data_IF_505814140526
#
_entry.id   IF_505814140526
#
_cell.length_a   1.000
_cell.length_b   1.000
_cell.length_c   1.000
_cell.angle_alpha   90.00
_cell.angle_beta   90.00
_cell.angle_gamma   90.00
#
_symmetry.space_group_name_H-M   'P 1'
#
loop_
_entity.id
_entity.type
_entity.pdbx_description
1 polymer ?
#
# COMPACT_ATOMS: atom_id res chain seq x y z
N UNK A 1 -14.72 125.13 42.94
CA UNK A 1 -15.63 125.69 44.19
C UNK A 1 -15.48 124.26 45.14
N UNK A 2 -14.72 124.07 46.25
CA UNK A 2 -15.35 123.97 47.37
C UNK A 2 -15.74 122.40 47.80
N UNK A 3 -15.34 121.49 48.99
CA UNK A 3 -14.53 121.84 49.82
C UNK A 3 -13.77 120.86 50.31
N UNK A 4 -12.79 120.89 50.83
CA UNK A 4 -11.60 120.57 51.55
C UNK A 4 -12.03 120.36 52.64
N UNK A 5 -11.68 119.25 53.47
CA UNK A 5 -11.48 118.93 55.03
C UNK A 5 -12.67 118.15 56.19
N UNK A 6 -12.15 116.92 56.65
CA UNK A 6 -12.57 116.90 57.78
C UNK A 6 -11.95 115.60 58.90
N UNK A 7 -10.69 116.05 59.42
CA UNK A 7 -10.08 115.25 59.98
C UNK A 7 -10.77 114.77 61.00
N UNK A 8 -10.63 113.04 61.09
CA UNK A 8 -11.01 112.77 62.58
C UNK A 8 -10.03 111.42 62.36
N UNK A 9 -8.78 111.62 63.63
CA UNK A 9 -8.33 110.34 64.43
C UNK A 9 -9.01 109.77 64.97
N UNK A 10 -9.22 108.39 65.19
CA UNK A 10 -9.37 107.42 66.62
C UNK A 10 -8.42 106.27 66.20
N UNK A 11 -7.53 106.05 66.57
CA UNK A 11 -7.17 104.73 66.97
C UNK A 11 -8.01 103.67 67.94
N UNK A 12 -8.16 102.41 67.28
CA UNK A 12 -8.71 101.18 68.09
C UNK A 12 -8.68 100.11 67.72
N UNK A 13 -7.21 99.21 68.26
CA UNK A 13 -7.07 98.26 69.14
C UNK A 13 -7.60 97.08 68.03
N UNK A 14 -6.47 96.24 67.28
CA UNK A 14 -6.66 95.14 67.26
C UNK A 14 -6.70 94.10 68.35
N UNK A 15 -7.93 93.62 68.20
CA UNK A 15 -8.71 91.84 68.77
C UNK A 15 -8.59 91.44 67.66
N UNK A 16 -7.57 91.06 67.00
CA UNK A 16 -6.58 89.69 66.69
C UNK A 16 -7.08 88.21 68.04
N UNK A 17 -8.15 87.39 67.45
CA UNK A 17 -8.32 86.44 68.74
C UNK A 17 -7.32 85.32 68.38
N UNK A 18 -5.74 85.34 69.07
CA UNK A 18 -5.05 84.55 69.34
C UNK A 18 -5.66 82.69 69.11
N UNK A 19 -6.06 82.35 68.17
CA UNK A 19 -6.33 81.35 68.18
C UNK A 19 -5.59 80.34 68.09
N UNK A 20 -4.92 80.02 69.69
CA UNK A 20 -3.87 79.41 70.18
C UNK A 20 -4.17 77.88 69.19
N UNK A 21 -3.31 77.40 68.02
CA UNK A 21 -3.58 76.60 67.50
C UNK A 21 -2.60 75.53 68.29
N UNK A 22 -3.09 74.46 69.25
CA UNK A 22 -2.62 73.94 69.78
C UNK A 22 -1.23 73.07 68.87
N UNK A 23 -0.15 72.93 69.10
CA UNK A 23 1.33 72.58 68.70
C UNK A 23 1.24 71.32 67.90
N UNK A 24 0.86 71.27 66.51
CA UNK A 24 0.09 70.38 65.39
C UNK A 24 1.11 68.94 66.43
N UNK A 25 -0.41 67.56 66.76
CA UNK A 25 0.34 66.76 67.13
C UNK A 25 1.09 65.86 66.28
N UNK A 26 2.64 65.74 66.85
CA UNK A 26 3.61 64.99 65.86
C UNK A 26 3.68 63.78 65.58
N UNK A 27 3.17 63.14 66.38
CA UNK A 27 2.50 61.76 65.51
C UNK A 27 1.29 62.08 64.59
N UNK A 28 0.47 62.94 64.27
CA UNK A 28 -0.42 62.92 63.27
C UNK A 28 0.08 63.74 61.93
N UNK A 29 1.55 64.30 62.42
CA UNK A 29 2.43 65.04 61.59
C UNK A 29 2.81 63.84 60.74
N UNK A 30 3.39 62.95 61.18
CA UNK A 30 4.21 61.47 60.97
C UNK A 30 3.38 60.91 60.43
N UNK A 31 2.36 60.67 60.84
CA UNK A 31 1.61 59.79 59.87
C UNK A 31 1.06 60.56 58.57
N UNK A 32 0.73 61.54 58.86
CA UNK A 32 0.05 62.35 57.41
C UNK A 32 1.40 62.60 56.55
N UNK A 33 2.80 62.83 56.82
CA UNK A 33 3.89 62.71 55.70
C UNK A 33 4.07 61.31 55.43
N UNK A 34 3.52 60.31 55.77
CA UNK A 34 3.68 58.77 55.19
C UNK A 34 2.79 58.52 54.21
N UNK A 35 1.12 58.99 54.79
CA UNK A 35 0.81 59.35 53.68
C UNK A 35 0.13 60.17 52.87
N UNK A 36 1.05 61.37 52.51
CA UNK A 36 1.66 62.43 51.75
C UNK A 36 2.74 60.97 50.64
N UNK A 37 3.71 60.36 51.20
CA UNK A 37 4.71 59.56 50.49
C UNK A 37 3.91 58.69 49.61
N UNK A 38 2.87 58.37 50.19
CA UNK A 38 2.17 57.06 49.31
C UNK A 38 0.99 57.61 48.47
N UNK A 39 0.33 58.34 48.12
CA UNK A 39 -0.55 59.77 47.36
C UNK A 39 0.62 60.00 46.12
N UNK A 40 1.78 60.47 46.55
CA UNK A 40 2.91 61.38 45.13
C UNK A 40 3.63 59.89 44.71
N UNK A 41 3.17 58.62 45.20
CA UNK A 41 3.59 57.59 44.32
C UNK A 41 2.72 57.18 42.98
N UNK A 42 3.51 57.24 41.86
CA UNK A 42 2.63 57.41 40.48
C UNK A 42 1.80 55.95 40.41
N UNK A 43 2.39 55.11 40.99
CA UNK A 43 1.81 53.41 41.54
C UNK A 43 1.06 53.39 42.18
N UNK A 44 1.16 53.39 43.32
CA UNK A 44 0.39 53.09 44.35
C UNK A 44 -0.87 54.42 45.06
N UNK A 45 -0.28 55.51 44.64
CA UNK A 45 -1.10 56.76 45.06
C UNK A 45 -2.86 56.55 44.42
N UNK A 46 -2.78 55.95 44.04
CA UNK A 46 -4.32 55.48 43.31
C UNK A 46 -5.24 54.54 43.71
N UNK A 47 -4.14 53.65 44.24
CA UNK A 47 -4.57 52.52 44.96
C UNK A 47 -5.41 52.20 46.40
N UNK A 48 -6.04 51.17 46.59
CA UNK A 48 -6.57 51.01 48.06
C UNK A 48 -7.42 52.63 48.14
N UNK A 49 -8.14 53.17 47.46
CA UNK A 49 -8.60 54.45 47.67
C UNK A 49 -9.31 54.67 48.92
N UNK A 50 -10.37 53.67 49.44
CA UNK A 50 -11.06 53.22 50.10
C UNK A 50 -10.11 53.29 52.10
N UNK A 51 -9.14 52.72 52.00
CA UNK A 51 -8.44 52.23 52.88
C UNK A 51 -7.45 53.99 53.38
N UNK A 52 -6.90 54.58 52.07
CA UNK A 52 -6.74 55.67 52.23
C UNK A 52 -7.27 56.97 52.83
N UNK A 53 -9.24 56.51 52.37
CA UNK A 53 -9.59 57.57 53.12
C UNK A 53 -9.84 57.26 54.32
N UNK A 54 -10.29 55.60 55.33
CA UNK A 54 -10.10 55.63 56.38
C UNK A 54 -8.84 55.97 57.29
N UNK A 55 -7.69 55.97 56.75
CA UNK A 55 -7.06 56.13 57.20
C UNK A 55 -6.57 58.21 57.87
N UNK A 56 -7.00 58.74 56.55
CA UNK A 56 -6.70 59.98 56.86
C UNK A 56 -8.03 60.51 57.54
N UNK A 57 -8.73 59.59 58.01
CA UNK A 57 -10.05 59.65 58.75
C UNK A 57 -9.36 60.14 60.10
N UNK A 58 -8.67 58.46 60.26
CA UNK A 58 -7.86 58.36 61.70
C UNK A 58 -6.98 59.39 61.98
N UNK A 59 -6.37 59.88 60.75
CA UNK A 59 -5.38 60.04 61.51
C UNK A 59 -5.90 62.09 61.30
N UNK A 60 -7.22 62.23 61.01
CA UNK A 60 -7.52 63.54 61.62
C UNK A 60 -8.18 63.12 63.01
N UNK A 61 -9.41 62.13 63.46
CA UNK A 61 -9.25 62.04 64.88
C UNK A 61 -8.51 61.99 65.80
N UNK A 62 -6.69 61.71 65.24
CA UNK A 62 -6.07 61.57 66.64
C UNK A 62 -5.65 62.87 66.37
N UNK A 63 -5.73 64.00 65.57
CA UNK A 63 -5.37 65.48 65.77
C UNK A 63 -6.16 66.35 66.97
N UNK A 64 -7.41 65.58 66.91
CA UNK A 64 -8.52 66.00 67.80
C UNK A 64 -8.73 65.38 69.15
N UNK A 65 -7.82 64.78 69.37
CA UNK A 65 -8.06 63.54 70.70
C UNK A 65 -7.88 63.88 72.08
N UNK A 66 -8.81 63.73 72.75
CA UNK A 66 -8.49 64.33 74.74
C UNK A 66 -7.18 63.50 74.92
N UNK A 67 -6.34 63.79 75.56
CA UNK A 67 -5.06 63.49 76.18
C UNK A 67 -5.34 61.78 76.86
N UNK A 68 -6.63 61.41 77.47
CA UNK A 68 -6.99 59.75 78.07
C UNK A 68 -7.23 59.22 77.04
N UNK A 69 -7.96 59.42 75.84
CA UNK A 69 -8.47 58.64 74.60
C UNK A 69 -6.82 58.68 73.60
N UNK A 70 -6.03 59.51 73.30
CA UNK A 70 -4.96 59.72 72.65
C UNK A 70 -4.17 58.15 72.43
N UNK A 71 -3.90 57.32 73.10
CA UNK A 71 -3.23 55.90 72.77
C UNK A 71 -3.92 55.07 71.93
N UNK A 72 -5.03 55.12 72.36
CA UNK A 72 -6.07 54.13 71.58
C UNK A 72 -6.22 54.62 70.19
N UNK A 73 -6.80 56.12 70.29
CA UNK A 73 -6.89 56.41 68.73
C UNK A 73 -5.42 56.89 67.92
N UNK A 74 -4.34 56.99 68.58
CA UNK A 74 -2.95 56.61 67.93
C UNK A 74 -2.49 55.62 67.25
N UNK A 75 -3.04 54.78 67.90
CA UNK A 75 -3.07 53.21 67.72
C UNK A 75 -3.75 52.84 66.53
N UNK A 76 -4.88 53.31 66.68
CA UNK A 76 -5.93 52.93 65.42
C UNK A 76 -5.40 54.21 64.47
N UNK A 77 -4.76 55.05 64.31
CA UNK A 77 -4.50 55.64 63.00
C UNK A 77 -3.45 55.13 62.73
N UNK A 78 -2.50 54.41 63.69
CA UNK A 78 -1.12 53.92 62.85
C UNK A 78 -1.79 52.52 61.89
N UNK A 79 -2.52 51.78 62.89
CA UNK A 79 -3.26 50.43 61.76
C UNK A 79 -3.81 50.82 60.90
N UNK A 80 -4.31 52.13 60.68
CA UNK A 80 -5.19 52.37 59.38
C UNK A 80 -4.14 52.77 58.12
N UNK A 81 -3.05 53.46 58.56
CA UNK A 81 -2.11 53.80 57.37
C UNK A 81 -1.31 52.53 57.36
N UNK A 82 -0.96 51.85 58.20
CA UNK A 82 0.07 50.76 57.58
C UNK A 82 -1.67 49.58 57.02
N UNK A 83 -2.67 49.66 57.21
CA UNK A 83 -3.48 48.94 56.11
C UNK A 83 -4.13 49.59 54.83
N UNK A 84 -3.62 51.10 54.30
CA UNK A 84 -3.73 51.70 53.61
C UNK A 84 -2.62 51.24 52.65
N UNK A 85 -1.05 51.47 52.94
CA UNK A 85 0.10 51.05 52.54
C UNK A 85 0.22 49.30 52.31
N UNK A 86 0.10 48.94 53.15
CA UNK A 86 -0.18 46.90 52.46
C UNK A 86 -1.46 46.96 51.58
N UNK A 87 -2.60 47.34 51.47
CA UNK A 87 -3.94 46.86 50.72
C UNK A 87 -3.55 47.80 49.07
N UNK A 88 -2.93 49.00 49.45
CA UNK A 88 -2.24 49.67 47.87
C UNK A 88 -0.93 48.84 47.57
N UNK A 89 -0.06 48.26 48.15
CA UNK A 89 0.96 47.23 47.70
C UNK A 89 0.53 46.22 47.23
N UNK A 90 -0.84 45.16 47.76
CA UNK A 90 -1.65 44.36 47.41
C UNK A 90 -2.00 44.65 46.15
N UNK A 91 -2.80 45.36 45.50
CA UNK A 91 -3.59 45.80 44.51
C UNK A 91 -2.48 46.18 43.44
N UNK A 92 -1.63 46.52 43.58
CA UNK A 92 -0.47 46.53 42.78
C UNK A 92 0.20 45.39 42.19
N UNK A 93 0.38 44.73 43.04
CA UNK A 93 0.73 43.31 43.20
C UNK A 93 -0.16 42.26 41.69
N UNK A 94 -1.15 42.49 42.78
CA UNK A 94 -2.37 42.20 41.67
C UNK A 94 -2.80 42.06 39.93
N UNK A 95 -2.32 43.50 39.89
CA UNK A 95 -2.34 44.22 38.72
C UNK A 95 -1.23 43.66 37.87
N UNK A 96 0.43 43.75 38.13
CA UNK A 96 1.23 43.05 37.97
C UNK A 96 0.71 41.49 37.41
N UNK A 97 0.24 41.14 38.49
CA UNK A 97 -0.09 39.37 37.90
C UNK A 97 -0.55 39.52 36.48
N UNK A 98 -1.78 39.98 36.67
CA UNK A 98 -3.25 40.20 36.28
C UNK A 98 -2.36 40.63 34.39
N UNK A 99 -1.60 41.37 34.30
CA UNK A 99 -0.67 41.62 32.96
C UNK A 99 0.32 40.64 32.99
N UNK A 100 0.96 40.08 33.83
CA UNK A 100 2.23 39.08 33.90
C UNK A 100 1.31 37.66 32.69
N UNK A 101 0.12 37.12 33.73
CA UNK A 101 -1.15 36.32 33.29
C UNK A 101 -1.29 36.22 31.21
N UNK A 102 -1.54 37.64 31.09
CA UNK A 102 -2.09 38.07 29.71
C UNK A 102 -0.89 37.44 28.99
N UNK A 103 0.31 37.98 29.68
CA UNK A 103 1.58 38.22 28.52
C UNK A 103 1.72 36.17 28.28
N UNK A 104 2.00 35.51 29.54
CA UNK A 104 1.78 34.00 29.26
C UNK A 104 0.73 33.71 28.08
N UNK A 105 -0.73 34.08 28.26
CA UNK A 105 -1.38 33.46 27.56
C UNK A 105 -1.20 34.14 25.80
N UNK A 106 -0.81 34.96 25.72
CA UNK A 106 0.36 35.70 24.65
C UNK A 106 1.31 34.73 23.88
N UNK A 107 2.18 34.46 24.96
CA UNK A 107 3.26 33.84 24.43
C UNK A 107 2.70 32.66 24.63
N UNK A 108 2.12 31.61 25.10
CA UNK A 108 1.62 30.39 24.99
C UNK A 108 0.71 30.18 23.63
N UNK A 109 0.24 30.92 23.02
CA UNK A 109 -0.82 31.06 22.18
C UNK A 109 0.15 31.32 20.25
N UNK A 110 1.13 31.98 20.75
CA UNK A 110 1.97 32.48 19.30
C UNK A 110 3.06 30.98 19.89
N UNK A 111 3.42 30.00 20.58
CA UNK A 111 3.88 28.63 20.51
C UNK A 111 3.04 27.66 20.04
N UNK A 112 1.84 28.10 20.40
CA UNK A 112 0.82 27.05 19.95
C UNK A 112 0.45 26.69 18.24
N UNK A 113 0.88 28.38 17.91
CA UNK A 113 0.83 29.30 16.49
C UNK A 113 1.85 28.25 15.64
N UNK A 114 3.11 28.31 15.97
CA UNK A 114 4.29 27.99 15.61
C UNK A 114 4.06 26.80 15.57
N UNK A 115 3.69 25.70 16.42
CA UNK A 115 3.77 24.62 16.95
C UNK A 115 2.63 24.04 15.88
N UNK A 116 1.11 24.40 15.26
CA UNK A 116 0.09 23.92 14.52
C UNK A 116 1.27 23.95 12.86
N UNK A 117 2.07 25.15 12.50
CA UNK A 117 2.41 25.46 11.57
C UNK A 117 3.17 24.54 11.09
N UNK A 118 4.22 23.87 11.91
CA UNK A 118 5.41 23.09 12.10
C UNK A 118 4.54 21.82 11.71
N UNK A 119 3.71 21.28 12.38
CA UNK A 119 2.91 20.29 12.28
C UNK A 119 2.35 19.79 10.61
N UNK A 120 1.68 21.30 10.37
CA UNK A 120 1.20 21.42 8.81
C UNK A 120 2.03 21.31 7.81
N UNK A 121 3.31 21.64 7.75
CA UNK A 121 4.82 21.76 7.43
C UNK A 121 5.11 20.01 6.89
N UNK A 122 4.82 19.33 8.56
CA UNK A 122 5.16 17.84 8.35
C UNK A 122 4.59 17.38 7.55
N UNK A 123 3.15 17.51 7.98
CA UNK A 123 1.71 16.62 7.24
C UNK A 123 2.46 16.77 5.94
N UNK A 124 2.17 18.18 5.29
CA UNK A 124 2.25 18.05 3.54
C UNK A 124 3.72 17.43 3.41
N UNK A 125 4.81 17.43 4.09
CA UNK A 125 5.99 16.69 3.63
C UNK A 125 5.69 15.14 3.16
N UNK A 126 4.76 14.30 4.86
CA UNK A 126 4.61 13.69 4.14
C UNK A 126 3.75 12.95 3.00
N UNK A 127 2.54 13.75 2.87
CA UNK A 127 1.67 13.59 2.10
C UNK A 127 2.56 13.45 0.55
N UNK A 128 3.39 14.43 0.39
CA UNK A 128 3.77 14.37 -0.69
C UNK A 128 4.87 13.51 -0.75
N UNK A 129 5.39 12.86 0.08
CA UNK A 129 6.83 11.83 0.20
C UNK A 129 5.33 10.51 -0.04
N UNK A 130 4.02 10.04 0.36
CA UNK A 130 3.44 9.32 0.50
C UNK A 130 2.95 9.18 -1.62
N UNK A 131 2.92 10.91 -1.85
CA UNK A 131 2.29 10.73 -3.23
C UNK A 131 3.32 10.21 -4.28
N UNK A 132 4.65 10.65 -3.90
CA UNK A 132 5.81 10.24 -4.89
C UNK A 132 5.97 8.72 -4.40
N UNK A 133 6.01 8.23 -3.57
CA UNK A 133 5.98 6.66 -3.50
C UNK A 133 5.24 5.92 -4.53
N UNK A 134 3.61 6.59 -4.25
CA UNK A 134 2.82 5.70 -4.79
C UNK A 134 2.59 5.93 -6.58
N UNK A 135 3.36 7.35 -7.26
CA UNK A 135 3.82 7.11 -8.12
C UNK A 135 4.65 6.45 -8.74
N UNK A 136 5.87 6.01 -7.78
CA UNK A 136 6.85 5.64 -8.16
C UNK A 136 6.25 3.95 -8.10
N UNK A 137 5.67 3.31 -7.78
CA UNK A 137 5.09 1.77 -7.15
C UNK A 137 4.12 1.83 -8.64
N UNK A 138 2.96 2.70 -9.10
CA UNK A 138 2.59 2.90 -10.33
C UNK A 138 3.77 2.32 -11.46
N UNK A 139 4.67 2.99 -11.41
CA UNK A 139 5.43 3.47 -12.78
C UNK A 139 6.26 1.87 -12.72
N UNK A 140 6.81 1.46 -11.37
CA UNK A 140 7.03 0.08 -11.41
C UNK A 140 6.30 -1.08 -11.80
N UNK A 141 4.76 -1.00 -11.05
CA UNK A 141 3.88 -1.60 -12.01
C UNK A 141 3.68 -1.58 -13.88
N UNK A 142 3.64 -0.42 -13.79
CA UNK A 142 3.61 -0.66 -15.47
C UNK A 142 4.90 -0.94 -16.28
N UNK A 143 5.60 -0.67 -15.91
CA UNK A 143 7.37 -1.33 -16.01
C UNK A 143 7.26 -3.07 -16.12
N UNK A 144 6.67 -3.46 -14.74
CA UNK A 144 6.65 -4.76 -14.78
C UNK A 144 5.30 -5.56 -16.00
N UNK A 145 4.57 -4.84 -15.56
CA UNK A 145 3.43 -4.56 -16.81
C UNK A 145 4.01 -5.22 -18.46
N UNK A 146 4.49 -4.09 -18.47
CA UNK A 146 5.44 -3.83 -19.79
C UNK A 146 5.78 -5.46 -20.19
N UNK A 147 6.97 -5.66 -19.21
CA UNK A 147 8.02 -6.40 -18.94
C UNK A 147 7.40 -7.75 -19.56
N UNK A 148 6.29 -7.96 -18.41
CA UNK A 148 5.54 -9.62 -19.09
C UNK A 148 4.85 -9.08 -19.95
N UNK A 149 4.31 -8.54 -20.49
CA UNK A 149 4.17 -8.59 -22.18
C UNK A 149 4.98 -9.07 -23.15
N UNK A 150 6.03 -8.33 -23.01
CA UNK A 150 7.19 -8.60 -23.68
C UNK A 150 7.74 -9.85 -23.72
N UNK A 151 7.59 -10.65 -22.45
CA UNK A 151 7.62 -12.16 -22.47
C UNK A 151 7.34 -12.83 -23.42
N UNK A 152 5.44 -12.27 -23.03
CA UNK A 152 4.90 -13.31 -23.58
C UNK A 152 4.68 -12.95 -25.42
N UNK A 153 4.51 -12.29 -25.48
CA UNK A 153 5.12 -12.16 -27.33
C UNK A 153 6.35 -12.82 -27.77
N UNK A 154 7.35 -12.57 -26.97
CA UNK A 154 8.46 -13.57 -27.36
C UNK A 154 8.57 -15.05 -27.07
N UNK A 155 7.20 -15.55 -26.08
CA UNK A 155 7.16 -16.66 -25.77
C UNK A 155 6.16 -17.30 -27.01
N UNK A 156 4.72 -16.57 -27.63
CA UNK A 156 4.20 -16.48 -28.52
C UNK A 156 5.09 -16.80 -29.86
N UNK A 157 5.93 -15.75 -30.63
CA UNK A 157 6.76 -15.87 -31.52
C UNK A 157 7.15 -17.56 -31.48
N UNK A 158 8.21 -17.53 -30.33
CA UNK A 158 8.66 -18.95 -30.13
C UNK A 158 7.92 -20.33 -30.33
N UNK A 159 7.01 -20.00 -29.75
CA UNK A 159 5.58 -21.35 -29.70
C UNK A 159 4.98 -21.41 -31.17
N UNK A 160 4.78 -20.48 -32.10
CA UNK A 160 5.04 -20.40 -33.48
C UNK A 160 5.60 -20.56 -34.26
N UNK A 161 6.95 -20.39 -34.25
CA UNK A 161 8.03 -20.71 -35.35
C UNK A 161 8.05 -22.20 -34.70
N UNK A 162 8.53 -22.63 -33.97
CA UNK A 162 8.68 -24.22 -33.08
C UNK A 162 6.82 -25.16 -34.13
N UNK A 163 6.20 -24.34 -33.86
CA UNK A 163 4.65 -25.26 -34.34
C UNK A 163 4.95 -25.27 -36.09
N UNK A 164 5.66 -24.11 -36.50
CA UNK A 164 6.03 -24.03 -38.24
C UNK A 164 6.95 -24.86 -38.35
N UNK A 165 8.20 -24.84 -37.35
CA UNK A 165 9.21 -25.85 -37.81
C UNK A 165 8.97 -27.65 -37.62
N UNK A 166 7.94 -27.84 -36.75
CA UNK A 166 7.21 -29.18 -36.30
C UNK A 166 6.19 -29.31 -38.03
N UNK A 167 5.57 -28.59 -37.99
CA UNK A 167 4.85 -28.68 -39.16
C UNK A 167 5.70 -28.98 -40.49
N UNK A 168 6.88 -28.14 -40.76
CA UNK A 168 7.32 -28.41 -41.84
C UNK A 168 7.85 -30.12 -42.13
N UNK A 169 8.84 -30.53 -40.83
CA UNK A 169 9.08 -31.68 -40.40
C UNK A 169 8.43 -32.67 -40.81
N UNK A 170 7.37 -32.39 -40.45
CA UNK A 170 5.88 -33.95 -40.14
C UNK A 170 5.54 -33.59 -42.22
N UNK A 171 5.91 -32.66 -43.14
CA UNK A 171 5.24 -32.72 -44.15
C UNK A 171 6.40 -32.99 -44.93
N UNK A 172 7.94 -32.98 -44.70
CA UNK A 172 8.83 -33.54 -45.52
C UNK A 172 8.85 -35.05 -44.86
N UNK A 173 8.62 -35.56 -43.56
CA UNK A 173 8.25 -36.90 -43.51
C UNK A 173 6.89 -37.96 -44.37
N UNK A 174 6.04 -37.48 -45.05
CA UNK A 174 5.16 -37.50 -45.13
C UNK A 174 5.30 -37.33 -46.95
N UNK A 175 6.23 -36.66 -47.28
CA UNK A 175 6.75 -36.28 -48.74
C UNK A 175 7.73 -37.85 -49.04
N UNK A 176 8.90 -38.01 -47.83
CA UNK A 176 9.47 -39.10 -47.93
C UNK A 176 9.15 -40.59 -47.88
N UNK A 177 7.73 -40.27 -46.89
CA UNK A 177 7.16 -41.73 -46.91
C UNK A 177 6.46 -42.06 -48.23
N UNK A 178 5.75 -40.94 -49.16
CA UNK A 178 5.16 -41.30 -50.41
C UNK A 178 6.18 -41.57 -51.49
N UNK A 179 7.01 -41.14 -51.33
CA UNK A 179 8.22 -41.67 -52.45
C UNK A 179 8.61 -43.03 -52.26
N UNK A 180 9.12 -43.57 -51.05
CA UNK A 180 9.38 -44.84 -50.36
C UNK A 180 8.21 -45.50 -50.96
N UNK A 181 7.26 -45.45 -51.10
CA UNK A 181 5.72 -46.57 -51.49
C UNK A 181 5.49 -46.36 -52.95
N UNK A 182 6.24 -44.94 -53.91
CA UNK A 182 6.71 -45.03 -55.00
C UNK A 182 7.57 -46.08 -55.60
N UNK A 183 8.72 -45.86 -54.85
CA UNK A 183 9.55 -46.67 -54.91
C UNK A 183 9.45 -48.44 -55.23
N UNK A 184 8.65 -48.34 -53.53
CA UNK A 184 8.40 -49.93 -53.76
C UNK A 184 7.30 -50.65 -54.60
N UNK A 185 6.26 -49.88 -54.71
CA UNK A 185 5.47 -49.99 -56.37
C UNK A 185 6.34 -50.14 -57.38
N UNK A 186 6.92 -49.40 -57.82
CA UNK A 186 7.79 -50.20 -59.05
C UNK A 186 8.92 -50.76 -59.19
N UNK A 187 9.69 -51.46 -57.68
CA UNK A 187 10.20 -52.32 -57.85
C UNK A 187 9.66 -54.01 -57.41
N UNK A 188 8.33 -53.62 -57.01
CA UNK A 188 7.64 -55.24 -56.74
C UNK A 188 6.51 -55.39 -58.33
N UNK A 189 6.65 -54.72 -58.43
CA UNK A 189 5.61 -54.75 -59.74
C UNK A 189 3.65 -55.30 -59.44
N UNK A 190 3.72 -54.91 -57.97
CA UNK A 190 2.19 -55.18 -57.10
C UNK A 190 2.13 -53.77 -56.08
N UNK A 191 0.83 -53.79 -56.33
CA UNK A 191 0.23 -53.01 -55.43
C UNK A 191 0.05 -52.60 -54.11
N UNK A 192 0.81 -52.44 -53.20
CA UNK A 192 0.93 -51.89 -51.44
C UNK A 192 -0.23 -52.01 -51.13
N UNK A 193 -1.25 -52.70 -49.85
CA UNK A 193 -2.25 -52.22 -49.10
C UNK A 193 -2.02 -50.93 -48.36
N UNK A 194 -3.26 -50.21 -48.39
CA UNK A 194 -3.45 -49.41 -47.40
C UNK A 194 -2.95 -48.96 -46.15
N UNK A 195 -2.09 -48.36 -46.28
CA UNK A 195 -1.40 -47.91 -44.80
C UNK A 195 -2.07 -46.35 -44.22
N UNK A 196 -2.15 -46.38 -42.88
CA UNK A 196 -2.11 -44.88 -42.31
C UNK A 196 -1.15 -44.52 -41.04
N UNK A 197 -0.68 -43.41 -41.60
CA UNK A 197 0.25 -42.93 -40.12
C UNK A 197 -0.05 -42.51 -38.86
N UNK A 198 -0.03 -43.23 -37.71
CA UNK A 198 -0.57 -43.20 -36.50
C UNK A 198 0.37 -43.00 -35.66
N UNK A 199 0.39 -42.50 -34.11
CA UNK A 199 1.01 -42.28 -33.23
C UNK A 199 2.13 -43.45 -32.67
N UNK A 200 1.71 -44.60 -33.04
CA UNK A 200 2.09 -45.74 -33.70
C UNK A 200 2.99 -46.63 -34.08
N UNK A 201 2.96 -45.46 -35.50
CA UNK A 201 3.96 -45.91 -36.29
C UNK A 201 3.36 -46.01 -37.77
N UNK A 202 3.27 -46.65 -38.64
CA UNK A 202 2.74 -46.64 -39.80
C UNK A 202 1.91 -47.52 -39.95
N UNK A 203 0.99 -48.34 -40.22
CA UNK A 203 -0.09 -49.03 -39.97
C UNK A 203 -0.86 -49.38 -41.11
N UNK A 204 -0.79 -50.68 -41.72
CA UNK A 204 -1.32 -51.40 -42.81
C UNK A 204 -2.73 -52.08 -42.67
N UNK A 205 -3.43 -51.77 -43.12
CA UNK A 205 -4.83 -52.73 -43.01
C UNK A 205 -4.72 -53.81 -44.03
N UNK A 206 -5.25 -54.76 -43.43
CA UNK A 206 -5.27 -56.36 -44.48
C UNK A 206 -6.92 -56.58 -44.24
N UNK A 207 -7.51 -56.41 -44.96
CA UNK A 207 -9.01 -56.70 -45.54
C UNK A 207 -9.48 -58.18 -44.96
N UNK A 208 -10.76 -58.25 -44.54
CA UNK A 208 -11.13 -59.73 -44.24
C UNK A 208 -11.09 -60.83 -45.45
N UNK A 209 -11.18 -60.14 -46.53
CA UNK A 209 -11.14 -61.15 -47.92
C UNK A 209 -9.58 -61.62 -48.28
N UNK A 210 -8.58 -60.94 -47.59
CA UNK A 210 -7.42 -61.71 -47.62
C UNK A 210 -7.36 -63.28 -46.70
N UNK A 211 -7.90 -63.05 -46.27
CA UNK A 211 -8.43 -64.51 -45.27
C UNK A 211 -9.22 -65.48 -46.01
N UNK A 212 -8.82 -67.07 -45.65
CA UNK A 212 -9.59 -67.84 -45.79
C UNK A 212 -9.40 -68.97 -44.53
N UNK A 213 -11.12 -68.81 -43.61
CA UNK A 213 -10.53 -69.66 -42.59
C UNK A 213 -9.45 -69.89 -41.87
N UNK A 214 -9.08 -68.13 -41.99
CA UNK A 214 -7.70 -68.13 -40.74
C UNK A 214 -6.43 -68.13 -41.77
N UNK A 215 -6.25 -69.26 -42.66
CA UNK A 215 -4.94 -68.84 -43.76
C UNK A 215 -5.11 -67.65 -44.88
N UNK A 216 -4.07 -67.15 -45.46
CA UNK A 216 -4.06 -66.08 -46.46
C UNK A 216 -4.61 -67.04 -47.86
N UNK A 217 -5.49 -65.66 -48.35
CA UNK A 217 -5.76 -66.19 -49.68
C UNK A 217 -4.89 -66.20 -50.47
N UNK A 218 -5.40 -66.40 -51.75
CA UNK A 218 -4.08 -65.94 -52.68
C UNK A 218 -3.48 -64.23 -52.89
N UNK A 219 -4.94 -63.62 -52.92
CA UNK A 219 -4.36 -62.50 -53.10
C UNK A 219 -4.14 -61.71 -52.15
N UNK A 220 -4.01 -62.43 -50.25
CA UNK A 220 -3.44 -62.10 -49.33
C UNK A 220 -2.00 -62.55 -49.06
N UNK A 221 -1.57 -63.31 -49.51
CA UNK A 221 0.01 -63.94 -49.76
C UNK A 221 0.44 -63.01 -51.01
N UNK A 222 0.00 -62.32 -52.04
CA UNK A 222 0.24 -61.54 -52.62
C UNK A 222 1.07 -60.21 -51.99
N UNK A 223 -0.40 -59.53 -51.31
CA UNK A 223 0.27 -58.40 -50.76
C UNK A 223 0.70 -58.64 -49.41
N UNK A 224 0.82 -59.56 -48.80
CA UNK A 224 1.90 -59.80 -47.84
C UNK A 224 3.25 -60.33 -48.21
N UNK A 225 3.60 -60.01 -49.72
CA UNK A 225 4.65 -60.88 -50.48
C UNK A 225 5.43 -59.35 -50.59
N UNK A 226 4.50 -58.06 -51.00
CA UNK A 226 4.51 -56.79 -51.48
C UNK A 226 4.67 -55.91 -49.82
N UNK A 227 4.15 -56.28 -49.26
CA UNK A 227 4.75 -55.73 -47.75
C UNK A 227 6.19 -56.08 -47.05
N UNK A 228 6.39 -57.34 -47.33
CA UNK A 228 7.45 -58.21 -46.77
C UNK A 228 8.33 -57.54 -47.30
N UNK A 229 8.50 -57.05 -48.92
CA UNK A 229 9.50 -56.43 -49.51
C UNK A 229 9.69 -54.23 -49.36
N UNK A 230 8.80 -54.24 -48.99
CA UNK A 230 8.68 -52.95 -48.91
C UNK A 230 9.32 -52.75 -47.18
N UNK A 231 9.15 -53.56 -46.49
CA UNK A 231 9.63 -53.82 -44.93
C UNK A 231 11.13 -53.99 -45.18
N UNK A 232 11.42 -54.63 -45.82
CA UNK A 232 12.96 -54.75 -46.20
C UNK A 232 13.61 -53.28 -46.67
N UNK A 233 13.21 -53.11 -47.93
CA UNK A 233 13.78 -51.93 -48.31
C UNK A 233 14.04 -50.26 -47.52
N UNK A 234 13.53 -50.51 -46.02
CA UNK A 234 14.00 -49.60 -45.52
C UNK A 234 14.96 -50.12 -43.90
N UNK A 235 14.71 -51.18 -44.09
CA UNK A 235 15.72 -52.06 -42.23
C UNK A 235 14.81 -51.26 -40.99
N UNK A 236 13.26 -51.49 -41.55
CA UNK A 236 12.59 -50.94 -40.45
C UNK A 236 12.35 -51.72 -39.44
N UNK A 237 11.95 -51.19 -38.01
CA UNK A 237 12.02 -51.38 -36.63
C UNK A 237 11.14 -52.63 -36.56
N UNK A 238 10.66 -53.02 -34.98
CA UNK A 238 9.95 -54.00 -34.53
C UNK A 238 8.11 -54.08 -35.26
N UNK A 239 8.12 -54.97 -35.98
CA UNK A 239 6.94 -55.22 -36.74
C UNK A 239 5.52 -55.87 -35.66
N UNK A 240 4.32 -55.18 -35.49
CA UNK A 240 3.38 -56.08 -34.88
C UNK A 240 2.43 -55.95 -35.69
N UNK A 241 1.78 -57.23 -36.12
CA UNK A 241 1.07 -57.81 -36.50
C UNK A 241 -0.29 -58.24 -35.26
N UNK A 242 -1.07 -57.14 -36.09
CA UNK A 242 -2.74 -57.33 -34.65
C UNK A 242 -3.68 -57.75 -35.58
N UNK A 243 -4.03 -59.03 -35.19
CA UNK A 243 -4.96 -59.65 -36.00
C UNK A 243 -6.87 -59.56 -35.47
N UNK A 244 -8.01 -59.54 -35.58
CA UNK A 244 -8.83 -59.22 -35.02
C UNK A 244 -10.24 -60.57 -35.45
N UNK A 245 -10.58 -61.31 -34.86
CA UNK A 245 -12.00 -61.82 -34.97
C UNK A 245 -12.55 -61.90 -33.69
N UNK A 246 -14.19 -62.52 -33.83
CA UNK A 246 -14.95 -62.85 -32.59
C UNK A 246 -14.17 -63.79 -31.80
N UNK A 247 -13.66 -65.20 -32.54
CA UNK A 247 -13.13 -66.06 -31.98
C UNK A 247 -11.67 -65.60 -32.01
N UNK A 248 -11.36 -65.61 -30.67
CA UNK A 248 -9.62 -65.85 -30.51
C UNK A 248 -8.52 -66.74 -30.57
N UNK A 249 -9.14 -67.70 -31.14
CA UNK A 249 -8.42 -68.80 -31.91
C UNK A 249 -8.59 -68.55 -33.64
N UNK A 250 -9.36 -68.28 -33.95
CA UNK A 250 -9.49 -67.84 -35.58
C UNK A 250 -8.65 -66.02 -35.68
N UNK A 251 -8.55 -65.32 -34.19
CA UNK A 251 -7.77 -64.37 -34.28
C UNK A 251 -6.20 -64.00 -34.38
N UNK A 252 -5.81 -65.65 -33.57
CA UNK A 252 -4.75 -65.54 -33.60
C UNK A 252 -3.93 -66.53 -34.71
N UNK A 253 -4.88 -67.24 -35.42
CA UNK A 253 -4.62 -68.35 -36.78
C UNK A 253 -4.14 -67.61 -37.57
N UNK A 254 -5.00 -66.03 -37.91
CA UNK A 254 -4.82 -64.36 -38.80
C UNK A 254 -3.45 -63.91 -38.61
N UNK A 255 -3.06 -63.90 -37.27
CA UNK A 255 -1.89 -63.32 -37.06
C UNK A 255 -0.84 -64.12 -37.23
N UNK A 256 -0.92 -65.24 -37.38
CA UNK A 256 0.14 -66.23 -37.00
C UNK A 256 0.40 -66.17 -39.26
N UNK A 257 -0.91 -66.71 -39.57
CA UNK A 257 -0.61 -67.18 -41.19
C UNK A 257 -0.05 -65.75 -41.92
N UNK A 258 -0.13 -64.21 -41.16
CA UNK A 258 0.47 -63.38 -41.98
C UNK A 258 2.15 -63.25 -41.13
N UNK A 259 2.16 -63.30 -40.17
CA UNK A 259 3.34 -63.44 -39.70
C UNK A 259 4.13 -64.65 -40.51
N UNK A 260 3.53 -65.70 -41.05
CA UNK A 260 4.54 -66.63 -41.47
C UNK A 260 4.76 -66.37 -43.05
N UNK A 261 3.82 -65.53 -43.31
CA UNK A 261 4.15 -65.30 -45.12
C UNK A 261 5.17 -63.86 -44.83
N UNK A 262 4.49 -62.89 -44.26
CA UNK A 262 6.05 -62.05 -43.84
C UNK A 262 7.66 -62.42 -43.76
N UNK A 263 7.87 -63.60 -43.14
CA UNK A 263 9.00 -64.04 -42.70
C UNK A 263 8.69 -64.97 -43.83
N UNK A 264 8.54 -65.50 -44.85
CA UNK A 264 8.57 -66.38 -46.25
C UNK A 264 9.05 -65.40 -47.47
N UNK A 265 8.92 -63.86 -46.89
CA UNK A 265 9.20 -63.02 -47.65
C UNK A 265 10.28 -62.46 -47.28
N UNK A 266 11.22 -62.97 -46.27
CA UNK A 266 12.48 -62.36 -46.34
C UNK A 266 12.62 -61.85 -44.75
N UNK A 267 11.17 -60.98 -44.38
CA UNK A 267 11.30 -60.47 -43.11
C UNK A 267 11.62 -61.27 -41.86
N UNK A 268 13.16 -61.15 -40.61
CA UNK A 268 13.40 -61.46 -39.39
C UNK A 268 12.70 -61.98 -38.42
N UNK A 269 12.30 -63.07 -38.24
CA UNK A 269 11.05 -63.91 -37.19
C UNK A 269 10.63 -63.16 -35.87
N UNK A 270 12.45 -62.50 -35.86
CA UNK A 270 12.55 -61.83 -34.51
C UNK A 270 11.94 -60.52 -34.11
N UNK A 271 11.94 -59.85 -35.59
CA UNK A 271 11.40 -58.81 -35.49
C UNK A 271 9.60 -58.30 -35.73
N UNK A 272 8.71 -59.61 -35.83
CA UNK A 272 7.23 -59.81 -36.28
C UNK A 272 7.25 -60.82 -35.09
N UNK A 273 6.18 -59.67 -34.31
CA UNK A 273 5.31 -60.24 -33.28
C UNK A 273 3.28 -60.22 -33.70
N UNK A 274 3.28 -61.52 -33.66
CA UNK A 274 2.20 -61.92 -33.55
C UNK A 274 0.84 -61.83 -33.03
N UNK A 275 -0.38 -60.92 -32.77
CA UNK A 275 -1.12 -61.16 -31.62
C UNK A 275 -2.83 -60.76 -32.02
N UNK A 276 -3.24 -62.42 -31.72
CA UNK A 276 -4.67 -62.29 -32.03
C UNK A 276 -5.48 -61.47 -30.80
N UNK A 277 -6.30 -60.23 -31.45
CA UNK A 277 -7.00 -59.64 -30.54
C UNK A 277 -8.57 -60.08 -30.82
N UNK A 278 -9.25 -60.71 -29.62
CA UNK A 278 -10.69 -60.68 -29.61
C UNK A 278 -11.76 -59.49 -29.92
N UNK A 279 -11.71 -59.28 -31.12
CA UNK A 279 -12.64 -58.35 -31.61
C UNK A 279 -13.33 -58.33 -32.31
N UNK A 280 -14.15 -57.26 -33.06
CA UNK A 280 -15.27 -57.61 -34.43
C UNK A 280 -13.78 -57.45 -35.70
N UNK A 281 -13.68 -58.27 -36.81
CA UNK A 281 -13.16 -58.05 -37.92
C UNK A 281 -14.10 -56.94 -38.54
N UNK A 282 -13.89 -56.13 -39.38
CA UNK A 282 -14.64 -55.56 -40.51
C UNK A 282 -14.00 -55.80 -42.13
N UNK A 283 -15.13 -56.12 -42.41
CA UNK A 283 -14.45 -55.81 -44.26
C UNK A 283 -13.29 -55.30 -44.61
N UNK A 284 -13.11 -53.98 -43.99
CA UNK A 284 -11.45 -53.09 -44.52
C UNK A 284 -10.53 -53.66 -43.75
N UNK A 285 -10.80 -54.27 -41.94
CA UNK A 285 -10.16 -54.30 -41.05
C UNK A 285 -9.99 -55.64 -40.71
N UNK A 286 -9.51 -56.93 -41.00
CA UNK A 286 -9.15 -57.90 -40.38
C UNK A 286 -7.69 -58.71 -39.56
N UNK A 287 -6.81 -57.51 -40.11
CA UNK A 287 -5.53 -57.29 -39.69
C UNK A 287 -4.92 -56.54 -39.75
N UNK A 288 -3.54 -55.95 -39.05
CA UNK A 288 -3.21 -54.40 -38.97
C UNK A 288 -1.66 -55.00 -38.98
N UNK A 289 -0.76 -54.65 -39.63
CA UNK A 289 0.62 -54.82 -39.47
C UNK A 289 1.03 -52.85 -38.99
N UNK A 290 1.37 -52.68 -37.67
CA UNK A 290 2.09 -52.51 -37.15
C UNK A 290 4.19 -52.04 -37.25
N UNK A 291 4.12 -50.65 -38.18
CA UNK A 291 5.58 -50.93 -38.65
C UNK A 291 5.78 -49.22 -37.34
N UNK A 292 6.41 -50.04 -36.50
CA UNK A 292 6.83 -49.35 -35.48
C UNK A 292 8.09 -48.57 -35.71
N UNK A 293 8.20 -47.00 -35.90
CA UNK A 293 8.91 -45.99 -36.16
C UNK A 293 10.21 -46.02 -35.06
#
# INVERSE_FOLDING_TARGET
>A
MRAVHGFALLACLLLAPAAARAADDPDAVRLQARMNVLQADPVLGRLAAFEQMEARQAIAALADARRGDRPGVLYLAQRRVEIAETAAGAEAARRELATLDLQRSDLLLQASRRDAERARQEAERLRIQAQIQAEEAERLRLAAEAEAAARSDVEQALSSATGRQTAQLSAARRKEAQLARQEAELVSSARLPPSTFESRGEVFAVPAGAYSRGALSADGKAAASALAAYLQIGKRGRIRVEAYDGDAKLAQARADALKAALVAGGVPAGQVQATGKKAAATAKKAAEVIVAQ
#
